data_IF_872398015644
#
_entry.id   IF_872398015644
#
_cell.length_a   1.000
_cell.length_b   1.000
_cell.length_c   1.000
_cell.angle_alpha   90.00
_cell.angle_beta   90.00
_cell.angle_gamma   90.00
#
_symmetry.space_group_name_H-M   'P 1'
#
loop_
_entity.id
_entity.type
_entity.pdbx_description
1 polymer ?
#
# COMPACT_ATOMS: atom_id res chain seq x y z
N UNK A 1 42.70 -17.55 9.96
CA UNK A 1 44.69 -17.36 9.09
C UNK A 1 44.40 -17.32 8.07
N UNK A 2 45.05 -16.09 7.84
CA UNK A 2 45.23 -14.86 6.86
C UNK A 2 45.31 -15.71 5.46
N UNK A 3 44.97 -15.34 4.75
CA UNK A 3 45.47 -15.35 3.00
C UNK A 3 46.53 -14.16 3.18
N UNK A 4 47.71 -15.23 2.09
CA UNK A 4 48.47 -14.27 1.35
C UNK A 4 48.45 -13.75 0.26
N UNK A 5 48.01 -12.68 -0.08
CA UNK A 5 48.45 -11.34 -1.56
C UNK A 5 49.30 -11.81 -2.07
N UNK A 6 49.89 -12.21 -3.35
CA UNK A 6 50.93 -12.30 -4.16
C UNK A 6 51.58 -10.56 -3.89
N UNK A 7 52.84 -9.93 -3.52
CA UNK A 7 52.93 -8.67 -3.86
C UNK A 7 53.65 -8.63 -5.32
N UNK A 8 53.08 -8.00 -5.69
CA UNK A 8 53.13 -7.65 -7.74
C UNK A 8 54.60 -6.49 -7.22
N UNK A 9 55.77 -7.29 -7.68
CA UNK A 9 56.97 -6.31 -8.22
C UNK A 9 57.05 -5.40 -8.81
N UNK A 10 57.53 -3.73 -8.62
CA UNK A 10 57.42 -2.89 -8.91
C UNK A 10 58.01 -3.10 -10.68
N UNK A 11 58.55 -3.66 -10.98
CA UNK A 11 58.69 -3.98 -12.24
C UNK A 11 57.83 -4.80 -13.01
N UNK A 12 56.94 -4.98 -12.95
CA UNK A 12 55.64 -5.81 -13.43
C UNK A 12 54.75 -4.82 -13.86
N UNK A 13 54.57 -3.76 -13.23
CA UNK A 13 53.45 -2.80 -12.84
C UNK A 13 53.88 -1.49 -14.16
N UNK A 14 54.83 -1.48 -14.66
CA UNK A 14 55.60 -0.76 -15.96
C UNK A 14 54.82 -1.50 -17.05
N UNK A 15 55.46 -2.56 -17.36
CA UNK A 15 54.17 -2.83 -18.37
C UNK A 15 53.26 -2.77 -18.50
N UNK A 16 52.39 -2.97 -17.37
CA UNK A 16 51.05 -2.99 -17.11
C UNK A 16 50.26 -1.84 -17.78
N UNK A 17 50.66 -0.96 -17.16
CA UNK A 17 50.25 0.84 -17.05
C UNK A 17 50.53 1.27 -18.70
N UNK A 18 52.10 0.79 -19.29
CA UNK A 18 51.97 0.88 -20.68
C UNK A 18 50.96 0.47 -21.49
N UNK A 19 50.83 -0.75 -21.08
CA UNK A 19 49.41 -1.81 -22.06
C UNK A 19 48.19 -1.09 -21.68
N UNK A 20 47.86 -0.36 -20.43
CA UNK A 20 46.59 0.06 -20.38
C UNK A 20 46.44 1.50 -20.83
N UNK A 21 47.67 2.28 -20.91
CA UNK A 21 47.62 3.35 -21.71
C UNK A 21 47.33 3.02 -23.60
N UNK A 22 47.96 2.19 -23.88
CA UNK A 22 48.17 2.17 -25.52
C UNK A 22 46.80 1.76 -25.66
N UNK A 23 46.08 1.04 -24.80
CA UNK A 23 44.78 0.49 -25.22
C UNK A 23 43.70 1.53 -24.91
N UNK A 24 43.51 2.58 -24.01
CA UNK A 24 42.84 3.88 -23.59
C UNK A 24 43.10 4.72 -24.67
N UNK A 25 44.39 4.55 -25.38
CA UNK A 25 44.31 5.27 -26.72
C UNK A 25 44.01 5.29 -27.67
N UNK A 26 44.26 4.06 -27.81
CA UNK A 26 43.21 3.02 -29.36
C UNK A 26 41.80 3.17 -29.38
N UNK A 27 41.05 3.07 -28.00
CA UNK A 27 39.66 3.18 -27.90
C UNK A 27 39.24 4.92 -28.18
N UNK A 28 40.09 5.59 -27.51
CA UNK A 28 39.68 6.79 -28.16
C UNK A 28 40.33 7.66 -29.65
N UNK A 29 40.76 6.85 -30.49
CA UNK A 29 40.88 6.80 -31.51
C UNK A 29 39.77 6.25 -32.45
N UNK A 30 39.49 5.36 -31.94
CA UNK A 30 38.34 4.63 -33.03
C UNK A 30 36.87 5.24 -32.16
N UNK A 31 36.63 6.38 -31.44
CA UNK A 31 35.72 7.12 -30.97
C UNK A 31 35.28 8.06 -31.87
N UNK A 32 34.75 7.64 -33.46
CA UNK A 32 34.52 8.63 -34.40
C UNK A 32 33.46 10.42 -33.95
N UNK A 33 33.21 11.00 -34.21
CA UNK A 33 32.23 12.52 -33.69
C UNK A 33 30.74 11.62 -33.77
N UNK A 34 29.82 11.67 -32.56
CA UNK A 34 28.66 11.71 -32.99
C UNK A 34 27.75 12.75 -33.06
N UNK A 35 27.17 13.11 -34.13
CA UNK A 35 26.14 13.92 -34.65
C UNK A 35 24.97 13.73 -34.47
N UNK A 36 24.60 14.63 -33.72
CA UNK A 36 22.63 14.83 -32.98
C UNK A 36 22.14 15.14 -34.21
N UNK A 37 21.08 14.52 -34.65
CA UNK A 37 19.91 14.88 -35.62
C UNK A 37 19.10 15.98 -34.71
N UNK A 38 18.86 16.78 -34.90
CA UNK A 38 17.71 18.03 -34.48
C UNK A 38 16.64 17.57 -35.47
N UNK A 39 15.58 17.19 -34.97
CA UNK A 39 13.94 16.66 -35.73
C UNK A 39 13.70 17.64 -34.96
N UNK A 40 13.60 18.57 -35.44
CA UNK A 40 12.29 19.76 -35.43
C UNK A 40 10.57 19.11 -35.23
N UNK A 41 9.94 19.00 -34.45
CA UNK A 41 8.48 18.52 -34.38
C UNK A 41 7.72 19.86 -35.08
N UNK A 42 7.29 19.70 -36.25
CA UNK A 42 6.32 20.21 -37.03
C UNK A 42 6.07 21.01 -38.56
N UNK A 43 7.62 20.73 -38.80
CA UNK A 43 7.95 21.17 -40.20
C UNK A 43 6.85 20.23 -41.00
N UNK A 44 5.45 20.50 -40.98
CA UNK A 44 4.66 20.20 -41.98
C UNK A 44 3.94 21.24 -43.07
N UNK A 45 4.23 21.28 -44.27
CA UNK A 45 3.16 22.45 -45.03
C UNK A 45 2.01 21.74 -45.70
N UNK A 46 0.90 21.52 -44.70
CA UNK A 46 -0.74 22.00 -45.62
C UNK A 46 -1.36 22.35 -44.51
N UNK A 47 -1.90 23.29 -43.95
CA UNK A 47 -2.76 24.12 -43.72
C UNK A 47 -3.75 23.90 -44.50
N UNK A 48 -4.66 22.59 -44.63
CA UNK A 48 -6.02 22.43 -45.06
C UNK A 48 -6.72 22.57 -43.52
N UNK A 49 -7.65 23.93 -43.73
CA UNK A 49 -8.07 23.81 -42.40
C UNK A 49 -9.50 22.80 -42.27
N UNK A 50 -9.37 22.01 -41.06
CA UNK A 50 -10.22 20.89 -40.66
C UNK A 50 -11.72 21.63 -41.18
N UNK A 51 -12.72 21.03 -41.62
CA UNK A 51 -13.90 20.99 -41.93
C UNK A 51 -14.81 20.91 -40.74
N UNK A 52 -15.63 21.62 -40.38
CA UNK A 52 -16.59 21.71 -39.23
C UNK A 52 -17.27 21.04 -38.70
N UNK A 53 -17.25 20.65 -37.30
CA UNK A 53 -17.54 19.04 -36.60
C UNK A 53 -19.06 19.29 -36.63
N UNK A 54 -19.73 17.97 -36.63
CA UNK A 54 -21.15 18.11 -37.20
C UNK A 54 -21.97 18.72 -35.43
N UNK A 55 -23.15 18.85 -35.53
CA UNK A 55 -23.76 19.22 -34.27
C UNK A 55 -23.87 18.15 -33.72
N UNK A 56 -23.30 18.22 -31.97
CA UNK A 56 -23.49 17.51 -30.65
C UNK A 56 -24.84 16.43 -30.82
N UNK A 57 -25.00 15.51 -30.75
CA UNK A 57 -26.76 15.28 -30.56
C UNK A 57 -26.98 15.17 -29.29
N UNK A 58 -28.11 15.61 -28.62
CA UNK A 58 -28.64 15.75 -27.15
C UNK A 58 -28.08 14.63 -26.43
N UNK A 59 -28.36 15.09 -25.17
CA UNK A 59 -27.48 13.94 -23.96
C UNK A 59 -28.99 13.03 -23.80
N UNK A 60 -27.96 12.05 -23.89
CA UNK A 60 -29.35 10.68 -23.58
C UNK A 60 -30.01 11.49 -22.27
N UNK A 61 -31.28 10.59 -21.67
CA UNK A 61 -32.12 10.94 -20.65
C UNK A 61 -31.92 10.09 -19.85
N UNK A 62 -31.08 10.26 -19.08
CA UNK A 62 -31.08 8.56 -17.36
C UNK A 62 -32.35 9.22 -16.68
N UNK A 63 -33.31 8.25 -17.12
CA UNK A 63 -33.89 8.13 -16.17
C UNK A 63 -33.99 7.45 -14.83
N UNK A 64 -33.76 7.75 -13.68
CA UNK A 64 -33.06 7.21 -12.38
C UNK A 64 -34.17 6.13 -11.60
N UNK A 65 -34.25 4.70 -11.75
CA UNK A 65 -34.86 3.73 -11.68
C UNK A 65 -35.41 4.29 -9.98
N UNK A 66 -36.24 3.25 -10.07
CA UNK A 66 -37.18 4.02 -9.11
C UNK A 66 -36.46 2.68 -7.36
N UNK A 67 -36.33 3.19 -6.38
CA UNK A 67 -35.25 2.47 -5.07
C UNK A 67 -36.32 1.84 -4.30
N UNK A 68 -36.57 0.88 -4.69
CA UNK A 68 -37.22 0.17 -3.72
C UNK A 68 -37.21 0.48 -2.53
N UNK A 69 -38.59 0.85 -1.60
CA UNK A 69 -38.33 1.22 -0.20
C UNK A 69 -38.41 0.23 0.93
N UNK A 70 -37.39 0.36 1.49
CA UNK A 70 -38.18 -0.69 2.97
C UNK A 70 -39.16 -0.18 3.47
N UNK A 71 -40.57 -1.29 3.91
CA UNK A 71 -41.48 -0.85 4.72
C UNK A 71 -41.23 -0.28 6.55
N UNK A 72 -41.96 0.00 6.40
CA UNK A 72 -41.70 0.80 7.99
C UNK A 72 -41.46 -0.26 8.81
N UNK A 73 -40.09 -0.55 9.97
CA UNK A 73 -40.17 -1.57 10.86
C UNK A 73 -41.44 -1.30 11.94
N UNK A 74 -42.54 -2.69 12.03
CA UNK A 74 -43.51 -2.64 13.06
C UNK A 74 -43.44 -1.51 14.23
N UNK A 75 -44.52 -1.01 14.55
CA UNK A 75 -44.66 -0.22 15.59
C UNK A 75 -44.22 -1.32 16.84
N UNK A 76 -43.40 -0.85 18.00
CA UNK A 76 -42.29 -1.31 19.38
C UNK A 76 -43.86 -1.45 19.99
N UNK A 77 -44.58 -2.74 20.25
CA UNK A 77 -45.83 -2.64 21.23
C UNK A 77 -45.46 -2.84 22.29
N UNK A 78 -45.84 -3.16 24.11
CA UNK A 78 -45.38 -3.50 24.98
C UNK A 78 -44.99 -5.17 24.54
N UNK A 79 -45.99 -6.27 24.36
CA UNK A 79 -45.82 -7.56 24.01
C UNK A 79 -44.79 -8.17 23.23
N UNK A 80 -43.65 -6.91 22.13
CA UNK A 80 -42.39 -7.46 21.59
C UNK A 80 -41.54 -6.89 22.24
N UNK A 81 -41.09 -5.95 23.34
CA UNK A 81 -40.51 -5.96 23.97
C UNK A 81 -40.22 -7.03 25.07
N UNK A 82 -39.68 -7.89 24.45
CA UNK A 82 -39.04 -8.85 25.25
C UNK A 82 -37.97 -8.46 26.26
N UNK A 83 -38.84 -8.48 27.93
CA UNK A 83 -38.04 -8.14 29.24
C UNK A 83 -36.40 -9.01 28.82
N UNK A 84 -35.71 -8.12 29.36
CA UNK A 84 -34.27 -8.44 28.99
C UNK A 84 -34.23 -9.74 30.18
N UNK A 85 -33.62 -10.96 29.72
CA UNK A 85 -33.80 -12.11 30.72
C UNK A 85 -33.25 -11.58 32.27
N UNK A 86 -34.28 -12.42 33.10
CA UNK A 86 -33.99 -12.04 35.01
C UNK A 86 -32.83 -12.47 35.01
N UNK A 87 -31.57 -11.93 34.93
CA UNK A 87 -30.70 -12.17 35.75
C UNK A 87 -30.76 -11.51 36.96
N UNK A 88 -30.78 -11.99 38.26
CA UNK A 88 -30.38 -10.55 39.05
C UNK A 88 -28.98 -9.69 38.64
N UNK A 89 -30.00 -8.09 39.58
CA UNK A 89 -28.94 -7.41 39.35
C UNK A 89 -27.94 -7.29 39.99
N UNK A 90 -27.97 -8.27 41.34
CA UNK A 90 -26.46 -8.56 41.76
C UNK A 90 -25.17 -9.40 40.65
N UNK A 91 -26.06 -10.20 39.88
CA UNK A 91 -24.89 -10.97 39.04
C UNK A 91 -24.90 -9.81 37.96
N UNK A 92 -25.49 -9.45 37.55
CA UNK A 92 -24.42 -8.15 36.56
C UNK A 92 -23.43 -7.66 37.16
N UNK A 93 -23.89 -7.12 38.22
CA UNK A 93 -22.90 -5.81 39.24
C UNK A 93 -21.56 -6.53 39.60
N UNK A 94 -21.89 -7.69 39.80
CA UNK A 94 -21.07 -8.73 40.48
C UNK A 94 -19.79 -8.50 39.09
N UNK A 95 -20.25 -8.98 38.01
CA UNK A 95 -19.40 -8.72 36.28
C UNK A 95 -18.52 -7.77 36.42
N UNK A 96 -18.75 -6.15 36.76
CA UNK A 96 -18.11 -5.43 36.70
C UNK A 96 -18.59 -4.75 35.14
N UNK A 97 -18.41 -3.16 34.93
CA UNK A 97 -18.34 -2.91 33.34
C UNK A 97 -17.27 -3.64 32.58
N UNK A 98 -18.14 -4.37 30.77
CA UNK A 98 -17.50 -4.70 29.83
C UNK A 98 -15.72 -4.17 30.06
N UNK A 99 -15.78 -2.83 29.64
CA UNK A 99 -14.49 -2.10 29.37
C UNK A 99 -13.39 -2.19 30.50
N UNK A 100 -13.62 -2.14 31.94
CA UNK A 100 -12.75 -2.75 33.03
C UNK A 100 -12.42 -4.26 33.10
N UNK A 101 -13.13 -4.93 32.77
CA UNK A 101 -12.99 -6.66 32.55
C UNK A 101 -11.68 -6.49 30.95
N UNK A 102 -12.05 -5.69 30.01
CA UNK A 102 -11.22 -6.16 29.29
C UNK A 102 -9.56 -5.17 29.16
N UNK A 103 -9.67 -4.50 30.08
CA UNK A 103 -8.43 -3.62 30.17
C UNK A 103 -7.52 -4.07 30.96
N UNK A 104 -8.34 -4.93 32.11
CA UNK A 104 -7.25 -5.84 32.69
C UNK A 104 -7.11 -7.64 32.28
N UNK A 105 -7.92 -7.75 31.52
CA UNK A 105 -7.38 -8.85 30.48
C UNK A 105 -6.31 -8.81 29.36
N UNK A 106 -5.88 -7.68 29.21
CA UNK A 106 -5.19 -6.66 28.41
C UNK A 106 -3.89 -6.85 29.12
N UNK A 107 -4.15 -6.13 30.43
CA UNK A 107 -2.85 -6.28 31.34
C UNK A 107 -2.46 -7.40 31.77
N UNK A 108 -2.96 -8.70 32.22
CA UNK A 108 -3.30 -9.99 32.37
C UNK A 108 -2.28 -10.50 30.83
N UNK A 109 -2.67 -10.44 29.51
CA UNK A 109 -2.13 -10.41 28.55
C UNK A 109 -0.56 -10.27 28.42
N UNK A 110 -0.25 -8.92 28.52
CA UNK A 110 0.37 -8.63 28.50
C UNK A 110 1.71 -8.97 29.71
N UNK A 111 1.29 -8.77 30.75
CA UNK A 111 2.04 -9.60 31.77
C UNK A 111 2.19 -11.33 31.70
N UNK A 112 1.74 -11.93 31.03
CA UNK A 112 1.64 -13.30 30.43
C UNK A 112 3.12 -13.35 28.79
N UNK A 113 3.32 -11.73 28.73
CA UNK A 113 4.43 -11.72 27.60
C UNK A 113 3.90 -12.21 26.17
N UNK A 114 2.37 -12.04 26.30
CA UNK A 114 1.65 -12.32 25.10
C UNK A 114 2.08 -11.10 23.99
N UNK A 115 2.44 -11.87 22.63
CA UNK A 115 2.80 -10.57 21.48
C UNK A 115 1.35 -10.04 21.55
N UNK A 116 1.19 -9.12 20.68
CA UNK A 116 0.37 -8.24 20.33
C UNK A 116 -1.65 -8.75 19.92
N UNK A 117 -0.96 -10.21 18.88
CA UNK A 117 -1.91 -10.46 18.37
C UNK A 117 -2.87 -12.02 19.16
N UNK A 118 -1.82 -12.35 20.21
CA UNK A 118 -2.36 -13.26 20.79
C UNK A 118 -2.92 -12.51 22.12
N UNK A 119 -2.58 -11.32 22.45
CA UNK A 119 -2.82 -10.81 23.41
C UNK A 119 -4.67 -10.22 23.12
N UNK A 120 -4.63 -9.81 21.65
CA UNK A 120 -6.21 -9.40 21.33
C UNK A 120 -6.87 -10.37 20.80
N UNK A 121 -6.15 -11.63 20.87
CA UNK A 121 -6.97 -13.28 20.93
C UNK A 121 -7.61 -13.74 22.50
N UNK A 122 -6.77 -13.47 23.32
CA UNK A 122 -6.72 -13.47 24.40
C UNK A 122 -7.90 -12.62 25.42
N UNK A 123 -7.64 -11.37 25.15
CA UNK A 123 -8.57 -10.65 26.10
C UNK A 123 -9.97 -10.90 25.32
N UNK A 124 -10.65 -10.79 24.04
CA UNK A 124 -11.41 -11.03 23.84
C UNK A 124 -12.36 -12.33 24.28
N UNK A 125 -11.62 -13.40 24.98
CA UNK A 125 -12.10 -14.75 25.42
C UNK A 125 -11.77 -14.41 26.74
N UNK A 126 -10.68 -13.80 27.28
CA UNK A 126 -11.41 -13.47 28.98
C UNK A 126 -12.64 -12.42 29.51
N UNK A 127 -12.53 -11.54 28.54
CA UNK A 127 -13.55 -10.17 28.87
C UNK A 127 -15.25 -10.85 28.67
N UNK A 128 -15.46 -12.15 27.90
CA UNK A 128 -16.38 -12.74 27.76
C UNK A 128 -16.88 -13.86 28.66
N UNK A 129 -16.09 -14.01 29.95
CA UNK A 129 -16.00 -15.14 31.02
C UNK A 129 -17.03 -14.89 32.09
#
# INVERSE_FOLDING_TARGET
MAGTSPAMTNRSLKPLVLGLMASALLIAALAGPAAAQVVLPGAMPSAIPPMAPPPSAPPPVITVPKVPQLAAPPPLTHERIQPAPDLPKAQLQQRGHFGDRISRCLDEGAAMGLNASERAAYSRACANQ
#
